data_IF_562492783517
#
_entry.id   IF_562492783517
#
_cell.length_a   1.000
_cell.length_b   1.000
_cell.length_c   1.000
_cell.angle_alpha   90.00
_cell.angle_beta   90.00
_cell.angle_gamma   90.00
#
_symmetry.space_group_name_H-M   'P 1'
#
loop_
_entity.id
_entity.type
_entity.pdbx_description
1 polymer ?
#
# COMPACT_ATOMS: atom_id res chain seq x y z
N UNK A 1 -20.03 -18.21 -9.01
CA UNK A 1 -21.10 -17.24 -8.53
C UNK A 1 -21.75 -17.33 -7.20
N UNK A 2 -22.03 -19.09 -6.92
CA UNK A 2 -21.96 -19.21 -5.23
C UNK A 2 -21.39 -18.26 -4.27
N UNK A 3 -20.29 -18.52 -4.22
CA UNK A 3 -19.26 -17.74 -3.38
C UNK A 3 -19.63 -16.18 -3.63
N UNK A 4 -20.08 -15.54 -4.39
CA UNK A 4 -20.60 -14.64 -4.67
C UNK A 4 -21.59 -13.91 -3.38
N UNK A 5 -22.71 -15.06 -3.65
CA UNK A 5 -23.65 -15.38 -2.81
C UNK A 5 -23.46 -15.48 -1.67
N UNK A 6 -22.72 -16.10 -1.44
CA UNK A 6 -22.65 -16.36 -0.01
C UNK A 6 -21.78 -15.05 1.07
N UNK A 7 -20.45 -14.25 -0.15
CA UNK A 7 -19.87 -13.23 0.90
C UNK A 7 -21.15 -12.33 0.61
N UNK A 8 -21.72 -11.94 -0.47
CA UNK A 8 -22.98 -10.99 0.07
C UNK A 8 -23.71 -11.27 1.11
N UNK A 9 -24.59 -12.39 1.25
CA UNK A 9 -24.96 -12.82 2.26
C UNK A 9 -24.29 -12.34 3.85
N UNK A 10 -23.02 -13.12 3.95
CA UNK A 10 -22.29 -12.57 5.12
C UNK A 10 -21.75 -10.97 5.15
N UNK A 11 -21.90 -10.37 4.21
CA UNK A 11 -21.49 -9.16 4.47
C UNK A 11 -23.49 -8.34 4.94
N UNK A 12 -24.15 -8.60 4.19
CA UNK A 12 -25.75 -8.00 4.88
C UNK A 12 -25.90 -8.60 6.13
N UNK A 13 -25.65 -9.47 6.70
CA UNK A 13 -25.84 -9.78 7.79
C UNK A 13 -25.00 -9.23 8.95
N UNK A 14 -23.15 -8.70 9.11
CA UNK A 14 -22.60 -8.01 9.15
C UNK A 14 -23.14 -6.51 9.34
N UNK A 15 -24.03 -6.20 8.51
CA UNK A 15 -24.43 -4.61 8.15
C UNK A 15 -25.49 -4.71 9.12
N UNK A 16 -26.27 -6.09 9.89
CA UNK A 16 -27.20 -5.62 10.74
C UNK A 16 -26.58 -5.45 12.36
N UNK A 17 -27.47 -4.97 13.13
CA UNK A 17 -27.61 -4.50 14.32
C UNK A 17 -27.82 -6.00 15.02
N UNK A 18 -28.22 -7.05 15.09
CA UNK A 18 -27.73 -8.51 15.40
C UNK A 18 -26.27 -8.97 14.77
N UNK A 19 -26.26 -9.11 13.84
CA UNK A 19 -24.63 -9.43 13.25
C UNK A 19 -23.61 -8.59 14.15
N UNK A 20 -24.07 -7.57 14.37
CA UNK A 20 -22.74 -6.70 15.67
C UNK A 20 -22.50 -6.77 16.44
N UNK A 21 -24.00 -7.38 17.24
CA UNK A 21 -23.67 -7.89 18.29
C UNK A 21 -23.32 -9.47 18.47
N UNK A 22 -23.39 -10.11 17.45
CA UNK A 22 -22.78 -11.22 17.62
C UNK A 22 -21.41 -11.26 17.46
N UNK A 23 -20.96 -10.72 16.48
CA UNK A 23 -19.86 -9.74 16.42
C UNK A 23 -18.95 -9.90 18.27
N UNK A 24 -19.69 -8.65 18.32
CA UNK A 24 -18.84 -8.25 19.50
C UNK A 24 -19.13 -9.13 20.80
N UNK A 25 -19.74 -10.01 20.98
CA UNK A 25 -20.59 -11.05 21.98
C UNK A 25 -18.78 -11.97 21.78
N UNK A 26 -18.11 -11.74 21.09
CA UNK A 26 -16.85 -12.90 20.71
C UNK A 26 -15.35 -12.01 20.69
N UNK A 27 -15.70 -10.90 20.63
CA UNK A 27 -14.51 -9.74 20.56
C UNK A 27 -14.45 -9.08 21.97
N UNK A 28 -13.12 -9.43 22.56
CA UNK A 28 -12.88 -8.72 23.81
C UNK A 28 -12.60 -7.54 23.72
N UNK A 29 -12.07 -6.55 22.47
CA UNK A 29 -11.65 -5.62 22.27
C UNK A 29 -12.81 -4.71 21.82
N UNK A 30 -13.03 -3.72 22.55
CA UNK A 30 -13.50 -2.48 21.96
C UNK A 30 -14.11 -1.83 20.79
N UNK A 31 -14.47 -2.14 19.95
CA UNK A 31 -14.64 -1.07 18.39
C UNK A 31 -15.11 -0.56 18.37
N UNK A 32 -15.68 0.34 17.55
CA UNK A 32 -16.83 1.91 17.43
C UNK A 32 -17.58 0.72 15.84
N UNK A 33 -18.86 0.62 15.96
CA UNK A 33 -19.69 -0.21 14.75
C UNK A 33 -19.64 1.07 13.66
N UNK A 34 -19.67 0.90 12.75
CA UNK A 34 -19.45 1.61 11.41
C UNK A 34 -21.23 1.86 11.25
N UNK A 35 -22.13 1.59 12.53
CA UNK A 35 -23.57 1.72 11.99
C UNK A 35 -24.35 2.94 13.43
N UNK A 36 -25.39 3.24 13.09
CA UNK A 36 -25.98 4.54 13.22
C UNK A 36 -26.58 3.57 14.32
N UNK A 37 -26.90 4.19 15.79
CA UNK A 37 -27.53 3.83 16.66
C UNK A 37 -27.32 1.83 16.98
N UNK A 38 -25.83 1.50 16.79
CA UNK A 38 -25.19 0.70 17.29
C UNK A 38 -25.23 0.36 17.87
N UNK A 39 -25.43 -0.91 18.88
CA UNK A 39 -25.64 -1.02 20.61
C UNK A 39 -24.06 -0.72 21.20
N UNK A 40 -24.25 0.11 22.27
CA UNK A 40 -23.19 0.09 23.29
C UNK A 40 -22.51 -0.76 24.01
N UNK A 41 -21.08 -1.74 23.74
CA UNK A 41 -21.42 -2.89 24.90
C UNK A 41 -20.79 -2.19 26.41
N UNK A 42 -21.05 -2.64 26.75
CA UNK A 42 -20.87 -1.70 28.72
C UNK A 42 -19.21 -2.15 28.49
N UNK A 43 -19.11 -1.20 29.39
CA UNK A 43 -17.57 -0.96 29.73
C UNK A 43 -16.35 -0.83 28.64
N UNK A 44 -17.22 -0.23 27.01
CA UNK A 44 -16.20 -0.24 26.32
C UNK A 44 -16.08 1.37 26.03
N UNK A 45 -14.77 1.67 26.15
CA UNK A 45 -13.75 3.04 26.14
C UNK A 45 -14.55 4.08 25.03
N UNK A 46 -15.53 3.34 24.24
CA UNK A 46 -15.35 4.45 22.62
C UNK A 46 -17.03 4.91 23.30
N UNK A 47 -17.87 4.14 24.06
CA UNK A 47 -19.42 4.52 24.46
C UNK A 47 -18.96 6.22 24.29
N UNK A 48 -18.60 6.96 24.98
CA UNK A 48 -18.69 8.20 24.83
C UNK A 48 -17.73 8.99 23.24
N UNK A 49 -17.46 8.46 22.66
CA UNK A 49 -16.78 8.47 21.05
C UNK A 49 -18.08 8.11 19.89
N UNK A 50 -18.85 7.35 20.56
CA UNK A 50 -20.15 6.36 19.27
C UNK A 50 -21.02 7.75 19.63
N UNK A 51 -21.56 8.84 20.33
CA UNK A 51 -22.40 10.02 20.24
C UNK A 51 -22.08 10.68 19.52
N UNK A 52 -20.84 11.06 19.61
CA UNK A 52 -19.79 12.28 18.65
C UNK A 52 -20.00 11.80 17.01
N UNK A 53 -20.14 10.14 16.77
CA UNK A 53 -19.98 9.64 15.84
C UNK A 53 -21.70 10.02 14.82
N UNK A 54 -22.58 9.35 15.89
CA UNK A 54 -24.04 9.31 15.76
C UNK A 54 -24.14 10.88 15.60
N UNK A 55 -23.75 11.92 15.96
CA UNK A 55 -23.94 12.89 15.58
C UNK A 55 -22.81 13.64 14.55
N UNK A 56 -22.47 12.73 13.68
CA UNK A 56 -21.70 13.48 12.24
C UNK A 56 -20.34 13.41 12.39
N UNK A 57 -19.88 13.54 13.71
CA UNK A 57 -18.66 14.10 13.75
C UNK A 57 -17.64 13.12 13.49
N UNK A 58 -17.62 12.52 11.58
CA UNK A 58 -16.82 11.97 11.94
C UNK A 58 -15.92 12.58 10.27
N UNK A 59 -14.40 11.90 10.61
CA UNK A 59 -13.16 12.12 10.08
C UNK A 59 -13.15 11.43 8.58
N UNK A 60 -13.05 11.35 7.44
CA UNK A 60 -12.51 10.76 6.61
C UNK A 60 -11.08 9.64 7.04
N UNK A 61 -11.14 8.46 7.05
CA UNK A 61 -9.79 7.92 7.42
C UNK A 61 -8.70 7.67 6.80
N UNK A 62 -8.07 8.23 6.13
CA UNK A 62 -6.89 8.52 5.55
C UNK A 62 -6.24 9.38 4.99
N UNK A 63 -5.22 10.36 5.04
CA UNK A 63 -5.22 11.70 4.15
C UNK A 63 -3.20 10.89 4.46
N UNK A 64 -2.82 11.82 3.04
CA UNK A 64 -1.21 11.91 3.27
C UNK A 64 -0.71 12.62 4.27
N UNK A 65 0.23 11.92 4.69
CA UNK A 65 0.88 12.59 6.05
C UNK A 65 0.26 12.08 7.08
N UNK A 66 -0.71 11.11 6.95
CA UNK A 66 -1.04 10.17 8.38
C UNK A 66 -0.31 9.50 9.25
N UNK A 67 0.57 9.09 8.58
CA UNK A 67 2.28 8.23 9.58
C UNK A 67 2.45 9.21 10.12
N UNK A 68 3.34 10.74 9.55
CA UNK A 68 3.36 11.75 10.11
C UNK A 68 2.84 11.56 11.24
N UNK A 69 1.11 11.99 11.08
CA UNK A 69 0.70 12.30 12.54
C UNK A 69 0.52 11.47 13.64
N UNK A 70 0.54 10.30 12.99
CA UNK A 70 0.60 9.04 14.30
C UNK A 70 1.85 8.91 14.90
N UNK A 71 3.09 9.27 14.16
CA UNK A 71 4.02 9.33 15.20
C UNK A 71 4.29 10.48 16.13
N UNK A 72 3.89 11.61 15.60
CA UNK A 72 3.70 13.09 16.05
C UNK A 72 2.68 12.42 17.10
N UNK A 73 1.44 12.48 17.09
CA UNK A 73 0.58 11.65 18.35
C UNK A 73 0.96 10.39 19.33
N UNK A 74 1.76 9.68 18.44
CA UNK A 74 2.25 8.94 19.67
C UNK A 74 3.36 8.91 20.46
N UNK A 75 4.22 10.23 19.96
CA UNK A 75 5.23 10.99 20.90
C UNK A 75 4.97 12.06 21.60
N UNK A 76 3.55 12.77 21.44
CA UNK A 76 3.03 13.61 22.45
C UNK A 76 2.17 12.42 23.63
N UNK A 77 1.76 11.42 23.33
CA UNK A 77 1.14 10.76 23.85
C UNK A 77 2.29 9.87 24.97
N UNK A 78 3.36 9.64 24.47
CA UNK A 78 4.30 8.75 25.58
C UNK A 78 4.89 9.55 26.31
N UNK A 79 5.24 10.88 25.77
CA UNK A 79 5.45 12.07 26.38
C UNK A 79 4.81 12.69 28.48
N UNK A 80 3.23 12.21 27.90
CA UNK A 80 2.54 12.42 28.51
C UNK A 80 1.98 11.27 29.50
N UNK A 81 2.25 10.48 29.15
CA UNK A 81 2.25 9.37 30.03
C UNK A 81 3.06 9.16 30.96
N UNK A 82 4.55 9.49 30.38
CA UNK A 82 5.59 10.03 31.44
C UNK A 82 5.54 10.66 32.36
N UNK A 83 4.84 11.60 32.29
CA UNK A 83 4.66 13.19 33.19
C UNK A 83 5.66 14.00 32.81
N UNK A 84 6.16 13.97 30.86
CA UNK A 84 6.99 15.06 30.69
C UNK A 84 5.82 16.42 30.05
N UNK A 85 5.07 16.30 29.69
CA UNK A 85 4.11 17.17 29.48
C UNK A 85 2.75 17.50 30.57
N UNK A 86 2.12 18.11 30.62
CA UNK A 86 0.71 18.36 30.45
C UNK A 86 -0.02 18.33 29.64
N UNK A 87 -1.85 18.30 29.75
CA UNK A 87 -2.42 18.15 29.59
C UNK A 87 -2.77 18.74 28.44
N UNK A 88 -2.70 20.33 28.52
CA UNK A 88 -3.12 21.26 27.49
C UNK A 88 -1.74 21.21 26.75
N UNK A 89 -0.25 21.05 27.34
CA UNK A 89 0.78 20.67 25.98
C UNK A 89 0.52 19.71 25.33
N UNK A 90 -0.48 18.24 25.86
CA UNK A 90 -0.48 17.40 25.18
C UNK A 90 -1.88 17.57 23.93
N UNK A 91 -2.83 18.68 24.22
CA UNK A 91 -4.11 18.88 23.00
C UNK A 91 -3.17 19.81 22.26
N UNK A 92 -2.23 20.36 22.22
CA UNK A 92 -1.83 21.62 21.48
C UNK A 92 -0.71 20.69 20.84
N UNK A 93 -0.19 19.86 21.31
CA UNK A 93 0.29 18.60 20.09
C UNK A 93 -0.24 17.92 19.61
N UNK A 94 -1.25 17.36 19.29
CA UNK A 94 -2.38 16.44 18.94
C UNK A 94 -2.87 17.28 17.82
N UNK A 95 -3.53 18.62 18.46
CA UNK A 95 -3.88 20.11 17.17
C UNK A 95 -2.57 20.03 15.97
N UNK A 96 -1.56 20.48 16.52
CA UNK A 96 -0.22 20.55 15.82
C UNK A 96 -0.17 19.38 14.80
N UNK A 97 -0.50 18.13 15.24
CA UNK A 97 0.16 16.97 14.53
C UNK A 97 -0.68 16.56 13.42
N UNK A 98 -2.05 17.39 13.77
CA UNK A 98 -3.09 17.03 12.09
C UNK A 98 -2.87 18.26 11.06
N UNK A 99 -1.80 19.20 11.58
CA UNK A 99 -1.62 20.08 10.48
C UNK A 99 -0.10 19.36 9.73
N UNK A 100 -0.06 18.34 10.16
CA UNK A 100 1.33 17.14 8.99
C UNK A 100 0.53 16.63 8.24
N UNK A 101 -1.23 16.21 8.31
CA UNK A 101 -1.76 15.64 7.30
C UNK A 101 -2.24 16.83 6.31
N UNK A 102 -1.58 16.62 4.99
CA UNK A 102 -1.53 17.26 3.82
C UNK A 102 -2.89 17.36 3.21
N UNK A 103 -4.06 18.37 3.51
CA UNK A 103 -5.23 18.31 2.77
C UNK A 103 -5.11 18.57 1.42
N UNK A 104 -4.18 18.43 1.00
CA UNK A 104 -3.72 18.42 -0.55
C UNK A 104 -3.57 16.85 -1.65
N UNK A 105 -3.87 15.79 -0.93
CA UNK A 105 -3.80 14.53 -0.35
C UNK A 105 -4.84 13.91 -1.18
N UNK A 106 -5.66 14.72 -0.54
CA UNK A 106 -7.17 14.67 -1.55
C UNK A 106 -7.38 14.83 -3.27
N UNK A 107 -6.36 15.76 -3.30
CA UNK A 107 -6.20 16.17 -4.98
C UNK A 107 -5.70 14.75 -6.07
N UNK A 108 -6.31 15.00 -6.54
CA UNK A 108 -6.53 13.61 -7.43
C UNK A 108 -4.79 13.61 -8.58
N UNK A 109 -4.00 13.42 -8.45
CA UNK A 109 -2.88 13.45 -9.27
C UNK A 109 -2.84 13.24 -11.17
N UNK A 110 -4.13 12.30 -11.03
CA UNK A 110 -4.25 11.95 -12.63
C UNK A 110 -5.76 11.19 -12.11
N UNK A 111 -6.58 11.06 -13.85
CA UNK A 111 -7.66 10.19 -13.63
C UNK A 111 -7.58 9.12 -14.52
N UNK A 112 -8.13 8.03 -13.68
CA UNK A 112 -7.94 6.52 -14.69
C UNK A 112 -9.19 6.51 -15.36
N UNK A 113 -8.82 6.28 -16.68
CA UNK A 113 -10.65 6.68 -17.43
C UNK A 113 -11.16 4.87 -17.72
N UNK A 114 -10.26 3.65 -17.16
CA UNK A 114 -10.47 2.40 -17.41
C UNK A 114 -10.10 2.03 -15.89
N UNK A 115 -10.18 0.15 -15.59
CA UNK A 115 -9.82 -0.07 -15.15
C UNK A 115 -8.68 -0.65 -15.12
N UNK A 116 -7.51 -0.34 -14.33
CA UNK A 116 -5.90 -0.88 -14.97
C UNK A 116 -5.82 -2.16 -14.28
N UNK A 117 -5.78 -2.86 -14.90
CA UNK A 117 -5.61 -4.35 -14.20
C UNK A 117 -4.41 -4.44 -13.00
N UNK A 118 -3.67 -5.50 -12.67
CA UNK A 118 -2.94 -5.94 -11.55
C UNK A 118 -1.35 -6.03 -12.30
N UNK A 119 -1.51 -6.50 -13.28
CA UNK A 119 -0.73 -6.47 -14.37
C UNK A 119 0.08 -5.03 -14.73
N UNK A 120 -0.69 -4.31 -15.39
CA UNK A 120 -0.48 -3.09 -15.70
C UNK A 120 -0.05 -2.14 -14.56
N UNK A 121 -0.43 -1.94 -13.38
CA UNK A 121 -0.46 -1.51 -12.43
C UNK A 121 1.27 -2.28 -12.08
N UNK A 122 1.39 -3.08 -12.02
CA UNK A 122 2.82 -3.52 -11.90
C UNK A 122 4.17 -3.11 -12.80
N UNK A 123 3.59 -3.24 -14.59
CA UNK A 123 4.43 -2.28 -15.36
C UNK A 123 4.24 -1.13 -15.08
N UNK A 124 3.88 -0.42 -14.69
CA UNK A 124 3.70 1.33 -14.54
C UNK A 124 4.69 1.31 -13.36
N UNK A 125 4.39 0.69 -12.40
CA UNK A 125 5.03 0.56 -11.04
C UNK A 125 6.61 0.47 -11.61
N UNK A 126 6.93 -0.48 -12.52
CA UNK A 126 8.26 -0.98 -12.94
C UNK A 126 8.94 0.02 -13.80
N UNK A 127 8.08 0.23 -14.53
CA UNK A 127 8.29 1.71 -15.39
C UNK A 127 9.02 3.19 -14.66
N UNK A 128 8.08 3.18 -13.71
CA UNK A 128 8.28 4.72 -13.22
C UNK A 128 9.39 4.52 -12.22
N UNK A 129 9.41 3.30 -11.22
CA UNK A 129 11.03 2.86 -10.68
C UNK A 129 12.52 2.47 -11.40
N UNK A 130 12.48 2.29 -12.28
CA UNK A 130 13.19 2.03 -13.53
C UNK A 130 13.63 3.58 -13.81
N UNK A 131 12.87 4.51 -13.80
CA UNK A 131 13.17 5.55 -14.38
C UNK A 131 13.87 6.50 -13.16
N UNK A 132 13.22 6.77 -11.95
CA UNK A 132 13.23 7.28 -11.26
C UNK A 132 14.67 6.69 -10.75
N UNK A 133 14.95 5.86 -10.53
CA UNK A 133 16.58 4.85 -10.22
C UNK A 133 17.46 5.01 -10.92
N UNK A 134 17.16 5.03 -12.59
CA UNK A 134 18.20 4.99 -13.49
C UNK A 134 18.33 3.75 -13.76
N UNK A 135 17.68 2.65 -13.37
CA UNK A 135 18.02 1.09 -13.92
C UNK A 135 17.59 0.67 -15.43
N UNK A 136 18.10 -0.20 -15.82
CA UNK A 136 18.06 -0.84 -17.32
C UNK A 136 16.92 -1.74 -17.20
N UNK A 137 15.99 -1.97 -16.20
CA UNK A 137 14.77 -2.64 -16.17
C UNK A 137 14.34 -2.78 -14.69
N UNK A 138 13.03 -3.43 -14.72
CA UNK A 138 12.66 -4.02 -13.52
C UNK A 138 12.09 -5.52 -13.53
N UNK A 139 11.99 -5.82 -12.17
CA UNK A 139 11.56 -7.07 -11.65
C UNK A 139 10.24 -6.80 -10.46
N UNK A 140 9.24 -6.51 -10.96
CA UNK A 140 8.06 -6.59 -9.84
C UNK A 140 7.44 -7.80 -9.46
N UNK A 141 7.48 -8.22 -8.62
CA UNK A 141 6.49 -9.30 -7.82
C UNK A 141 5.11 -8.52 -8.22
N UNK A 142 4.37 -9.89 -8.29
CA UNK A 142 3.10 -9.91 -8.49
C UNK A 142 2.38 -11.11 -7.22
N UNK A 143 1.86 -9.88 -6.66
CA UNK A 143 1.26 -11.08 -5.07
C UNK A 143 -0.61 -11.00 -5.43
N UNK A 144 -0.92 -11.54 -7.12
CA UNK A 144 -1.83 -12.09 -7.59
C UNK A 144 -3.38 -12.97 -6.47
N UNK A 145 -2.24 -14.03 -5.98
CA UNK A 145 -2.89 -15.15 -5.56
C UNK A 145 -2.59 -14.82 -3.60
N UNK A 146 -3.84 -14.79 -3.28
CA UNK A 146 -4.55 -15.72 -2.00
C UNK A 146 -3.92 -16.61 -1.31
N UNK A 147 -2.61 -16.90 -1.17
CA UNK A 147 -2.35 -18.42 -0.15
C UNK A 147 -2.76 -18.13 1.14
N UNK A 148 -2.99 -19.16 1.78
CA UNK A 148 -3.53 -19.71 2.99
C UNK A 148 -3.22 -18.46 4.24
N UNK A 149 -1.97 -17.60 3.74
CA UNK A 149 -0.94 -17.05 4.28
C UNK A 149 -1.38 -15.50 3.68
N UNK A 150 -2.80 -15.32 4.87
CA UNK A 150 -3.13 -14.12 4.43
C UNK A 150 -2.03 -12.75 5.56
N UNK A 151 -1.49 -13.20 5.80
CA UNK A 151 -0.63 -12.14 6.55
C UNK A 151 0.65 -10.86 5.33
N UNK A 152 -0.06 -11.02 4.22
CA UNK A 152 0.55 -10.00 3.40
C UNK A 152 0.55 -8.74 3.91
N UNK A 153 1.49 -8.35 4.48
CA UNK A 153 1.81 -6.62 4.11
C UNK A 153 2.09 -6.31 2.61
N UNK A 154 2.09 -5.06 2.08
CA UNK A 154 2.01 -4.31 1.29
C UNK A 154 3.27 -4.28 0.64
N UNK A 155 4.59 -4.92 1.49
CA UNK A 155 5.89 -5.00 1.24
C UNK A 155 6.15 -5.66 -0.12
N UNK A 156 5.96 -6.82 -0.44
CA UNK A 156 6.24 -7.60 -1.46
C UNK A 156 5.67 -8.01 -2.63
N UNK A 157 5.02 -7.20 -3.15
CA UNK A 157 4.41 -7.37 -4.57
C UNK A 157 3.14 -6.44 -4.93
N UNK A 158 2.86 -6.26 -6.29
CA UNK A 158 1.65 -5.48 -6.64
C UNK A 158 0.40 -6.55 -6.67
N UNK A 159 -0.48 -5.77 -5.64
CA UNK A 159 -1.75 -7.23 -5.34
C UNK A 159 -2.96 -6.02 -6.06
N UNK A 160 -2.95 -4.73 -5.92
CA UNK A 160 -3.94 -4.31 -6.21
C UNK A 160 -4.19 -3.26 -7.95
N UNK A 161 -5.27 -2.78 -7.60
CA UNK A 161 -5.92 -2.70 -9.11
C UNK A 161 -5.73 -1.17 -8.86
N UNK A 162 -5.98 0.04 -10.17
CA UNK A 162 -5.77 1.26 -10.02
C UNK A 162 -7.54 1.39 -10.98
N UNK A 163 -9.04 1.40 -10.25
CA UNK A 163 -10.05 1.71 -10.69
C UNK A 163 -10.41 2.90 -11.61
N UNK A 164 -11.24 3.00 -12.18
CA UNK A 164 -12.22 4.58 -13.39
C UNK A 164 -12.30 5.40 -12.12
N UNK A 165 -11.05 6.11 -11.42
CA UNK A 165 -11.33 7.03 -10.70
C UNK A 165 -10.61 8.09 -10.38
N UNK A 166 -10.52 9.16 -9.96
CA UNK A 166 -9.43 10.07 -9.70
C UNK A 166 -8.42 9.19 -8.91
N UNK A 167 -7.04 9.31 -9.13
CA UNK A 167 -6.19 8.28 -8.60
C UNK A 167 -5.25 8.98 -7.42
N UNK A 168 -5.49 8.83 -6.33
CA UNK A 168 -4.88 9.84 -5.33
C UNK A 168 -3.60 9.16 -4.92
N UNK A 169 -3.04 9.61 -3.51
CA UNK A 169 -1.57 8.46 -2.56
C UNK A 169 -2.74 7.20 -2.59
N UNK A 170 -3.71 7.06 -1.72
CA UNK A 170 -4.59 5.92 -1.59
C UNK A 170 -4.62 4.61 -2.86
N UNK A 171 -4.98 5.18 -4.09
CA UNK A 171 -4.91 4.09 -4.94
C UNK A 171 -3.31 3.66 -5.25
N UNK A 172 -2.38 4.94 -5.31
CA UNK A 172 -1.04 4.17 -5.72
C UNK A 172 -0.54 3.37 -4.47
N UNK A 173 -0.97 3.86 -3.29
CA UNK A 173 -0.50 2.86 -2.06
C UNK A 173 -1.06 1.54 -2.51
N UNK A 174 -1.99 1.38 -2.33
CA UNK A 174 -2.55 -0.13 -2.83
C UNK A 174 -2.27 -1.32 -4.23
N UNK A 175 -1.45 -0.58 -4.91
CA UNK A 175 -0.82 -1.00 -5.71
C UNK A 175 0.57 -0.61 -5.45
N UNK A 176 1.48 0.22 -4.35
CA UNK A 176 2.54 0.32 -4.10
C UNK A 176 3.14 -1.58 -3.50
N UNK A 177 4.25 -2.55 -4.09
CA UNK A 177 4.83 -3.05 -3.81
C UNK A 177 5.98 -2.69 -2.59
N UNK A 178 6.38 -1.47 -2.32
CA UNK A 178 7.05 -1.18 -1.35
C UNK A 178 6.59 -0.54 -0.05
N UNK A 179 5.35 -0.09 -0.28
CA UNK A 179 4.29 0.20 1.00
C UNK A 179 4.45 2.09 0.87
N UNK A 180 4.59 2.64 2.10
CA UNK A 180 4.16 3.94 1.93
C UNK A 180 5.15 4.95 2.05
N UNK A 181 6.56 4.59 2.62
CA UNK A 181 7.84 5.11 2.80
C UNK A 181 9.50 4.24 2.50
N UNK A 182 8.96 3.03 1.65
CA UNK A 182 10.46 2.64 1.09
C UNK A 182 10.95 3.27 0.19
N UNK A 183 12.30 2.87 -0.07
CA UNK A 183 12.19 3.39 -1.00
C UNK A 183 13.07 3.06 -2.24
N UNK A 184 13.53 3.07 -3.44
CA UNK A 184 13.54 2.11 -4.26
C UNK A 184 14.66 1.73 -3.98
N UNK A 185 14.93 0.09 -4.30
CA UNK A 185 16.04 -0.64 -4.00
C UNK A 185 16.62 -0.54 -5.47
N UNK A 186 17.94 -1.03 -6.19
CA UNK A 186 18.33 -1.26 -7.43
C UNK A 186 19.33 -2.45 -7.06
N UNK A 187 19.66 -3.37 -7.85
CA UNK A 187 20.51 -4.41 -7.94
C UNK A 187 21.21 -4.32 -8.79
N UNK A 188 22.93 -5.28 -8.99
CA UNK A 188 23.47 -5.46 -10.40
C UNK A 188 23.66 -7.04 -10.23
N UNK A 189 22.78 -7.03 -11.34
CA UNK A 189 22.70 -8.63 -11.96
C UNK A 189 23.11 -8.63 -13.24
N UNK A 190 23.98 -10.20 -13.38
CA UNK A 190 23.75 -10.52 -14.62
C UNK A 190 22.53 -10.98 -15.85
N UNK A 191 22.65 -10.82 -16.79
CA UNK A 191 21.17 -11.00 -17.55
C UNK A 191 20.72 -12.53 -17.72
N UNK A 192 21.54 -13.56 -17.65
CA UNK A 192 21.20 -14.83 -17.00
C UNK A 192 20.33 -14.76 -15.89
N UNK A 193 20.82 -14.18 -14.64
CA UNK A 193 20.24 -14.39 -13.20
C UNK A 193 19.20 -13.70 -13.41
N UNK A 194 18.96 -12.50 -14.33
CA UNK A 194 17.67 -11.72 -14.46
C UNK A 194 16.64 -12.50 -14.59
N UNK A 195 16.67 -13.62 -16.04
CA UNK A 195 15.86 -14.74 -16.24
C UNK A 195 15.75 -15.79 -15.47
N UNK A 196 16.94 -16.20 -15.27
CA UNK A 196 16.60 -17.21 -14.00
C UNK A 196 15.47 -16.48 -12.55
N UNK A 197 15.36 -15.55 -12.10
CA UNK A 197 14.66 -15.01 -11.29
C UNK A 197 13.25 -14.55 -12.22
N UNK A 198 13.44 -14.39 -12.96
CA UNK A 198 12.00 -14.19 -13.82
C UNK A 198 11.25 -15.09 -14.25
N UNK A 199 12.10 -16.29 -14.56
CA UNK A 199 11.39 -17.99 -14.49
C UNK A 199 11.21 -18.66 -13.61
N UNK A 200 12.01 -18.27 -12.05
CA UNK A 200 11.57 -18.63 -10.93
C UNK A 200 10.74 -17.94 -9.84
N UNK A 201 10.52 -17.06 -10.04
CA UNK A 201 9.66 -16.09 -9.09
C UNK A 201 10.25 -16.16 -7.82
N UNK A 202 9.18 -15.06 -7.09
CA UNK A 202 9.84 -14.98 -5.59
C UNK A 202 8.94 -15.74 -4.60
N UNK A 203 9.98 -16.70 -3.63
CA UNK A 203 9.69 -17.22 -2.63
C UNK A 203 9.98 -16.60 -1.55
N UNK A 204 9.16 -15.97 -1.12
CA UNK A 204 8.97 -15.06 0.39
C UNK A 204 9.58 -15.88 1.54
N UNK A 205 8.87 -17.02 1.73
CA UNK A 205 9.10 -17.79 3.15
C UNK A 205 9.97 -18.76 3.01
N UNK A 206 10.34 -18.84 1.82
CA UNK A 206 11.27 -20.30 1.48
C UNK A 206 10.33 -21.57 1.74
N UNK A 207 9.00 -21.40 1.60
CA UNK A 207 8.06 -22.27 1.68
C UNK A 207 7.36 -23.07 0.05
N UNK A 208 7.59 -22.28 -0.99
CA UNK A 208 7.73 -23.34 -2.46
C UNK A 208 6.62 -22.29 -3.01
N UNK A 209 6.26 -21.30 -2.29
CA UNK A 209 5.07 -20.68 -2.65
C UNK A 209 5.60 -19.40 -3.62
N UNK A 210 5.26 -19.88 -4.58
CA UNK A 210 6.00 -18.33 -5.97
C UNK A 210 5.33 -17.37 -6.14
N UNK A 211 6.03 -16.21 -6.01
CA UNK A 211 5.30 -15.34 -6.21
C UNK A 211 5.79 -14.38 -8.25
N UNK A 212 4.76 -14.80 -9.23
CA UNK A 212 5.58 -13.73 -10.21
C UNK A 212 5.91 -12.87 -10.68
N UNK A 213 7.10 -12.61 -11.06
CA UNK A 213 7.60 -11.74 -11.62
C UNK A 213 7.03 -10.87 -12.96
N UNK A 214 6.40 -9.94 -12.93
CA UNK A 214 6.51 -9.08 -14.14
C UNK A 214 8.35 -8.16 -14.62
N UNK A 215 8.49 -8.80 -15.60
CA UNK A 215 9.83 -8.13 -16.13
C UNK A 215 9.15 -7.13 -17.38
N UNK A 216 9.53 -6.01 -16.75
CA UNK A 216 9.38 -4.85 -17.32
C UNK A 216 10.83 -3.85 -18.03
N UNK A 217 10.80 -3.84 -19.28
CA UNK A 217 12.11 -3.05 -20.09
C UNK A 217 11.61 -2.33 -20.96
N UNK A 218 11.98 -1.49 -21.80
CA UNK A 218 12.09 -0.94 -22.49
C UNK A 218 11.42 -1.27 -23.65
N UNK A 219 10.87 -0.44 -24.89
CA UNK A 219 10.02 -1.54 -25.87
C UNK A 219 11.55 -1.94 -26.92
N UNK A 220 11.75 -3.20 -27.24
CA UNK A 220 12.60 -3.81 -28.43
C UNK A 220 13.89 -4.15 -27.36
N UNK A 221 13.85 -3.71 -26.03
CA UNK A 221 15.21 -4.48 -25.19
C UNK A 221 15.34 -5.45 -24.99
N UNK A 222 16.66 -6.17 -25.37
CA UNK A 222 16.88 -7.59 -25.17
C UNK A 222 18.22 -8.11 -24.43
N UNK A 223 17.58 -8.52 -23.41
CA UNK A 223 18.20 -8.94 -22.18
C UNK A 223 19.56 -9.86 -22.73
N UNK A 224 20.70 -9.44 -22.67
CA UNK A 224 22.15 -10.52 -23.02
C UNK A 224 22.61 -11.31 -21.48
N UNK A 225 22.75 -12.46 -21.86
CA UNK A 225 23.03 -13.68 -20.57
C UNK A 225 24.27 -12.83 -19.62
N UNK A 226 25.34 -12.17 -20.45
CA UNK A 226 26.70 -12.18 -19.95
C UNK A 226 26.97 -10.48 -19.36
N UNK A 227 25.70 -9.76 -20.18
CA UNK A 227 25.77 -8.41 -19.86
C UNK A 227 25.16 -8.12 -18.42
N UNK A 228 25.74 -7.16 -17.53
CA UNK A 228 25.33 -6.92 -16.32
C UNK A 228 24.43 -5.91 -16.15
N UNK A 229 23.29 -5.49 -15.71
CA UNK A 229 22.59 -4.61 -15.59
C UNK A 229 22.12 -4.40 -14.42
N UNK A 230 21.37 -3.00 -14.02
CA UNK A 230 20.98 -2.26 -12.98
C UNK A 230 19.38 -2.32 -13.22
N UNK A 231 19.25 -3.07 -12.31
CA UNK A 231 17.54 -3.76 -11.75
C UNK A 231 16.95 -3.11 -10.84
N UNK A 232 15.66 -2.39 -11.14
CA UNK A 232 15.16 -2.08 -9.83
C UNK A 232 14.18 -3.99 -9.33
N UNK A 233 14.60 -4.53 -8.22
CA UNK A 233 13.52 -5.60 -7.93
C UNK A 233 13.01 -5.47 -6.81
N UNK A 234 11.70 -5.53 -7.11
CA UNK A 234 10.52 -5.54 -5.77
C UNK A 234 10.06 -7.06 -5.30
N UNK A 235 10.40 -7.43 -4.30
CA UNK A 235 10.49 -8.67 -3.89
C UNK A 235 11.38 -9.30 -3.74
N UNK A 236 12.87 -9.17 -2.94
CA UNK A 236 13.81 -10.29 -3.33
C UNK A 236 14.00 -10.45 -2.15
N UNK A 237 14.44 -11.86 -2.12
CA UNK A 237 15.19 -12.61 -0.67
C UNK A 237 16.50 -11.85 -0.35
N UNK A 238 16.65 -12.44 0.66
CA UNK A 238 17.73 -11.79 1.84
C UNK A 238 19.34 -11.80 0.60
N UNK A 239 19.54 -13.29 -0.16
CA UNK A 239 19.86 -14.10 -0.95
C UNK A 239 20.44 -13.15 -1.96
N UNK A 240 18.94 -12.89 -2.58
CA UNK A 240 19.16 -12.21 -4.30
C UNK A 240 19.73 -10.70 -3.90
N UNK A 241 19.41 -10.29 -2.50
CA UNK A 241 20.41 -9.18 -1.91
C UNK A 241 21.59 -8.71 -1.89
N UNK A 242 21.62 -9.58 -1.39
CA UNK A 242 23.53 -10.15 -1.20
C UNK A 242 24.23 -9.90 -2.95
N UNK A 243 23.16 -10.79 -3.23
CA UNK A 243 24.59 -11.45 -4.81
C UNK A 243 24.05 -10.42 -5.91
N UNK A 244 22.98 -9.17 -5.68
CA UNK A 244 22.89 -8.10 -6.37
C UNK A 244 23.35 -6.90 -5.72
N UNK A 245 24.07 -6.93 -4.73
CA UNK A 245 24.87 -5.53 -3.75
C UNK A 245 23.45 -4.37 -3.75
N UNK A 246 22.23 -4.69 -3.12
CA UNK A 246 21.30 -4.06 -2.92
C UNK A 246 21.82 -2.68 -2.65
N UNK A 247 21.24 -1.76 -3.50
CA UNK A 247 21.35 -0.18 -3.22
C UNK A 247 19.97 0.51 -2.52
N UNK A 248 20.28 1.23 -1.59
CA UNK A 248 19.30 1.98 -1.17
C UNK A 248 19.26 3.21 -2.63
N UNK A 249 18.56 3.63 -3.18
CA UNK A 249 18.19 4.93 -3.64
C UNK A 249 18.29 6.29 -3.02
N UNK A 250 17.64 6.17 -2.09
CA UNK A 250 17.03 7.78 -1.33
C UNK A 250 15.59 7.93 -1.70
N UNK A 251 15.35 7.34 -3.24
CA UNK A 251 14.35 7.72 -4.07
C UNK A 251 12.71 7.41 -3.12
N UNK A 252 11.68 7.95 -2.65
CA UNK A 252 10.73 6.98 -1.88
C UNK A 252 9.72 6.40 -3.27
N UNK A 253 8.92 5.52 -3.28
CA UNK A 253 8.39 4.60 -4.17
C UNK A 253 6.80 5.83 -4.45
N UNK A 254 6.76 6.23 -3.78
CA UNK A 254 5.29 6.88 -3.60
C UNK A 254 5.36 8.32 -4.11
N UNK A 255 6.29 8.99 -3.97
CA UNK A 255 7.35 10.10 -4.60
C UNK A 255 7.56 10.31 -5.52
N UNK A 256 7.99 8.84 -6.29
CA UNK A 256 8.33 8.21 -7.59
C UNK A 256 6.78 8.57 -8.30
N UNK A 257 5.95 7.77 -7.87
CA UNK A 257 4.24 7.45 -8.78
C UNK A 257 3.78 8.97 -8.88
N UNK A 258 3.29 9.37 -7.32
CA UNK A 258 3.02 11.07 -7.96
C UNK A 258 3.58 11.77 -8.90
N UNK A 259 5.08 11.86 -8.92
CA UNK A 259 5.60 12.62 -9.97
C UNK A 259 5.57 12.19 -10.83
N UNK A 260 5.32 10.87 -11.13
CA UNK A 260 5.43 10.22 -12.56
C UNK A 260 3.84 10.71 -13.24
N UNK A 261 2.77 10.54 -12.29
CA UNK A 261 1.36 10.08 -12.94
C UNK A 261 0.91 11.64 -13.07
N UNK A 262 1.35 12.72 -11.81
CA UNK A 262 1.17 13.92 -12.01
C UNK A 262 1.41 14.61 -13.69
N UNK A 263 2.35 13.54 -14.59
CA UNK A 263 2.23 14.16 -15.69
C UNK A 263 1.18 14.05 -16.68
N UNK A 264 0.50 13.38 -16.22
CA UNK A 264 -0.66 12.77 -16.78
C UNK A 264 -2.19 13.38 -16.83
N UNK A 265 -2.97 13.59 -17.40
CA UNK A 265 -4.38 14.70 -16.46
C UNK A 265 -5.67 13.40 -16.93
N UNK A 266 -5.18 12.18 -17.80
CA UNK A 266 -6.34 11.08 -17.42
C UNK A 266 -4.96 9.80 -18.18
N UNK A 267 -5.14 8.58 -17.33
CA UNK A 267 -4.20 7.64 -17.34
C UNK A 267 -5.34 6.40 -17.99
N UNK A 268 -4.74 5.55 -18.50
CA UNK A 268 -5.30 4.30 -19.11
C UNK A 268 -4.20 3.55 -19.72
N UNK A 269 -4.74 2.13 -19.84
CA UNK A 269 -3.76 0.85 -19.98
C UNK A 269 -2.70 1.50 -20.62
N UNK A 270 -2.97 1.65 -22.58
CA UNK A 270 -2.53 2.32 -23.51
C UNK A 270 -1.25 3.31 -23.00
N UNK A 271 -0.79 4.21 -21.86
CA UNK A 271 -0.30 5.01 -21.62
C UNK A 271 0.95 4.74 -20.64
N UNK A 272 0.43 3.27 -20.41
CA UNK A 272 1.83 2.60 -19.68
C UNK A 272 2.78 1.92 -20.53
N UNK A 273 3.89 2.92 -21.32
CA UNK A 273 4.54 2.25 -22.01
C UNK A 273 6.04 2.65 -21.91
N UNK A 274 6.73 1.90 -21.77
CA UNK A 274 9.13 2.65 -21.56
C UNK A 274 8.94 2.52 -23.00
N UNK A 275 9.11 3.87 -23.31
CA UNK A 275 10.17 4.06 -24.69
C UNK A 275 11.39 4.47 -24.64
#
# INVERSE_FOLDING_TARGET
EQNLEDALHVMEIMSTVEGLEALNANYKNAYIAPLKDAPVVEGNYFADILDQVNAGYTAPFIYSGWENMIVADGNAMISFIRGETGLDELTVALDDSYKLVDDSSSLAFTTATETISTEDCAKLVGIVFAKASGADLALISMNQYFHDDHSQGNGDGVSGQIFALPVTDQEIVAILPTGWRNNIETYTLTGKRIKELHETGFDRKNNGILYPYQLVTKDGFTIDDNATYTVVICGATDAVKEEGNVQDTGIQGLSAMEDYLSQFETLSAKDIVWE
#
